data_IF_051996141389
#
_entry.id   IF_051996141389
#
_cell.length_a   1.000
_cell.length_b   1.000
_cell.length_c   1.000
_cell.angle_alpha   90.00
_cell.angle_beta   90.00
_cell.angle_gamma   90.00
#
_symmetry.space_group_name_H-M   'P 1'
#
loop_
_entity.id
_entity.type
_entity.pdbx_description
1 polymer ?
#
# COMPACT_ATOMS: atom_id res chain seq x y z
N UNK A 1 -20.08 -6.57 6.76
CA UNK A 1 -18.97 -7.07 7.45
C UNK A 1 -17.71 -6.16 7.36
N UNK A 2 -16.67 -6.10 8.74
CA UNK A 2 -15.78 -5.06 8.13
C UNK A 2 -14.70 -5.73 8.24
N UNK A 3 -13.88 -5.15 7.13
CA UNK A 3 -12.55 -6.36 6.96
C UNK A 3 -11.50 -6.29 8.02
N UNK A 4 -11.02 -6.94 8.25
CA UNK A 4 -10.26 -7.65 9.68
C UNK A 4 -8.27 -6.68 8.99
N UNK A 5 -8.25 -6.95 7.89
CA UNK A 5 -7.02 -6.08 7.13
C UNK A 5 -5.76 -7.12 7.44
N UNK A 6 -6.03 -8.78 7.67
CA UNK A 6 -5.49 -9.44 9.00
C UNK A 6 -4.80 -10.64 7.68
N UNK A 7 -3.47 -11.24 7.38
CA UNK A 7 -3.14 -12.02 7.17
C UNK A 7 -3.62 -13.60 7.56
N UNK A 8 -4.00 -14.22 6.60
CA UNK A 8 -4.10 -15.55 7.01
C UNK A 8 -6.21 -15.61 7.42
N UNK A 9 -6.75 -14.25 7.80
CA UNK A 9 -7.95 -14.25 7.71
C UNK A 9 -9.03 -13.82 6.32
N UNK A 10 -8.58 -12.30 5.89
CA UNK A 10 -8.78 -11.63 5.10
C UNK A 10 -8.25 -10.88 3.57
N UNK A 11 -6.84 -11.32 4.48
CA UNK A 11 -5.87 -11.34 3.47
C UNK A 11 -4.73 -12.65 3.15
N UNK A 12 -4.21 -12.52 2.10
CA UNK A 12 -3.48 -13.55 0.96
C UNK A 12 -2.00 -13.22 1.22
N UNK A 13 -0.93 -13.76 0.86
CA UNK A 13 0.22 -13.67 0.88
C UNK A 13 0.89 -13.37 -0.22
N UNK A 14 0.18 -13.64 -1.15
CA UNK A 14 -0.23 -12.61 -2.93
C UNK A 14 -0.61 -11.15 -3.01
N UNK A 15 -1.54 -11.05 -1.78
CA UNK A 15 -2.14 -9.34 -2.11
C UNK A 15 -0.90 -8.74 -1.96
N UNK A 16 -1.04 -7.13 -2.46
CA UNK A 16 -0.15 -6.35 -2.56
C UNK A 16 0.12 -5.38 -1.15
N UNK A 17 1.21 -5.30 -0.32
CA UNK A 17 1.21 -4.33 0.31
C UNK A 17 1.00 -3.36 0.53
N UNK A 18 1.63 -2.88 -1.21
CA UNK A 18 1.16 -1.39 -1.19
C UNK A 18 0.16 -0.97 -2.37
N UNK A 19 -1.19 -0.87 -2.16
CA UNK A 19 -1.72 -0.36 -3.16
C UNK A 19 -1.12 -0.28 -4.58
N UNK A 20 -1.71 0.10 -5.77
CA UNK A 20 -1.39 0.08 -7.22
C UNK A 20 -1.71 1.74 -7.50
N UNK A 21 -0.46 2.27 -7.89
CA UNK A 21 -0.81 3.81 -8.40
C UNK A 21 -0.96 4.04 -10.06
N UNK A 22 -1.86 3.81 -10.53
CA UNK A 22 -2.35 4.48 -12.02
C UNK A 22 -2.30 5.75 -12.10
N UNK A 23 -2.10 6.11 -13.37
CA UNK A 23 -2.16 7.06 -14.38
C UNK A 23 -3.67 7.71 -13.84
N UNK A 24 -4.80 6.86 -14.19
CA UNK A 24 -5.93 7.89 -14.17
C UNK A 24 -6.16 8.12 -12.46
N UNK A 25 -5.64 7.73 -11.51
CA UNK A 25 -5.88 8.25 -10.36
C UNK A 25 -4.62 9.58 -10.18
N UNK A 26 -3.80 8.93 -10.94
CA UNK A 26 -2.71 10.51 -10.76
C UNK A 26 -3.74 12.16 -11.70
N UNK A 27 -3.76 11.58 -13.27
CA UNK A 27 -4.72 12.21 -13.64
C UNK A 27 -5.68 13.42 -13.34
N UNK A 28 -6.95 12.06 -12.63
CA UNK A 28 -7.52 12.73 -11.41
C UNK A 28 -7.52 13.43 -10.00
N UNK A 29 -6.80 13.14 -9.66
CA UNK A 29 -6.08 13.81 -8.59
C UNK A 29 -5.54 15.50 -8.88
N UNK A 30 -4.72 15.49 -10.04
CA UNK A 30 -4.50 16.52 -10.70
C UNK A 30 -5.59 17.58 -11.35
N UNK A 31 -6.28 16.88 -11.70
CA UNK A 31 -7.78 17.41 -12.52
C UNK A 31 -8.38 18.07 -11.22
N UNK A 32 -8.64 17.43 -9.96
CA UNK A 32 -9.62 18.19 -9.16
C UNK A 32 -9.14 19.24 -8.30
N UNK A 33 -7.40 18.58 -7.74
CA UNK A 33 -7.25 19.43 -6.50
C UNK A 33 -5.92 20.28 -7.14
N UNK A 34 -5.70 20.48 -8.25
CA UNK A 34 -4.83 21.87 -8.96
C UNK A 34 -5.76 22.30 -9.66
N UNK A 35 -5.62 23.73 -9.15
CA UNK A 35 -6.11 25.23 -10.32
C UNK A 35 -5.53 25.44 -11.26
N UNK A 36 -4.11 25.26 -11.62
CA UNK A 36 -3.11 25.05 -12.74
C UNK A 36 -2.26 23.78 -12.94
N UNK A 37 -2.75 22.95 -14.15
CA UNK A 37 -2.06 21.72 -14.58
C UNK A 37 -0.84 22.24 -14.98
N UNK A 38 0.64 21.98 -14.47
CA UNK A 38 1.85 21.81 -14.83
C UNK A 38 2.44 20.76 -14.35
N UNK A 39 4.14 20.70 -14.59
CA UNK A 39 4.74 19.69 -14.33
C UNK A 39 4.51 19.75 -12.49
N UNK A 40 4.91 21.27 -12.05
CA UNK A 40 5.09 20.74 -11.05
C UNK A 40 3.29 20.69 -10.13
N UNK A 41 2.68 20.59 -10.28
CA UNK A 41 1.65 20.22 -9.67
C UNK A 41 1.49 18.60 -9.94
N UNK A 42 1.99 18.30 -11.45
CA UNK A 42 1.56 16.79 -11.65
C UNK A 42 2.77 15.96 -10.18
N UNK A 43 3.75 16.60 -10.01
CA UNK A 43 4.86 15.35 -9.23
C UNK A 43 4.44 16.00 -7.58
N UNK A 44 3.53 17.06 -7.12
CA UNK A 44 3.31 17.38 -6.44
C UNK A 44 1.87 16.51 -5.76
N UNK A 45 0.92 16.33 -6.98
CA UNK A 45 0.06 15.08 -6.45
C UNK A 45 0.40 13.95 -6.58
N UNK A 46 1.11 13.20 -7.05
CA UNK A 46 1.99 11.92 -7.01
C UNK A 46 2.99 11.70 -5.64
N UNK A 47 3.57 13.13 -5.12
CA UNK A 47 4.17 12.80 -3.68
C UNK A 47 2.63 12.53 -2.70
N UNK A 48 1.94 13.53 -2.19
CA UNK A 48 1.08 13.44 -1.92
C UNK A 48 0.39 11.95 -1.80
N UNK A 49 -0.15 10.87 -3.49
CA UNK A 49 -1.15 9.65 -3.40
C UNK A 49 0.22 8.92 -2.93
N UNK A 50 1.51 8.90 -2.75
CA UNK A 50 2.53 8.18 -2.11
C UNK A 50 2.75 8.57 -0.87
N UNK A 51 2.76 9.47 -0.67
CA UNK A 51 2.98 9.68 1.45
C UNK A 51 1.57 8.98 2.02
N UNK A 52 0.36 9.06 1.22
CA UNK A 52 -0.91 8.60 1.86
C UNK A 52 -0.82 7.12 1.71
N UNK A 53 -0.41 6.19 0.62
CA UNK A 53 -0.52 4.90 0.58
C UNK A 53 0.81 3.81 1.34
N UNK A 54 2.04 4.92 1.44
CA UNK A 54 3.08 4.78 2.60
C UNK A 54 2.12 4.73 4.11
N UNK A 55 1.76 5.61 4.06
CA UNK A 55 1.46 5.40 5.53
C UNK A 55 0.46 4.60 5.83
N UNK A 56 -0.93 3.84 4.92
CA UNK A 56 -1.52 2.71 5.04
C UNK A 56 -1.06 1.35 4.69
N UNK A 57 0.14 1.38 4.15
CA UNK A 57 1.06 0.20 3.98
C UNK A 57 2.37 0.12 5.10
N UNK A 58 2.08 1.14 6.30
CA UNK A 58 2.76 0.74 7.38
C UNK A 58 1.96 0.34 8.34
N UNK A 59 0.97 0.78 8.25
CA UNK A 59 -0.16 0.37 9.63
C UNK A 59 -0.57 -0.63 9.25
N UNK A 60 -0.51 -1.44 7.92
CA UNK A 60 -1.08 -2.79 7.43
C UNK A 60 0.12 -4.07 7.84
N UNK A 61 1.63 -3.43 7.66
CA UNK A 61 2.64 -4.01 7.79
C UNK A 61 2.82 -4.10 9.45
N UNK A 62 2.65 -3.11 10.38
CA UNK A 62 2.26 -3.10 11.55
C UNK A 62 1.59 -4.15 12.52
N UNK A 63 0.31 -4.23 11.75
CA UNK A 63 -1.20 -4.85 11.97
C UNK A 63 -0.84 -6.57 12.20
N UNK A 64 0.44 -6.66 10.67
CA UNK A 64 0.49 -8.14 10.42
C UNK A 64 1.95 -9.04 11.28
N UNK A 65 2.61 -8.02 11.76
CA UNK A 65 4.27 -8.02 11.77
C UNK A 65 4.28 -9.68 12.53
N UNK A 66 3.67 -9.76 12.56
CA UNK A 66 4.08 -10.84 14.01
C UNK A 66 3.91 -12.25 12.61
N UNK A 67 2.57 -12.30 12.04
CA UNK A 67 2.20 -13.54 11.44
C UNK A 67 3.60 -13.52 10.16
N UNK A 68 4.06 -12.38 9.82
CA UNK A 68 5.03 -12.26 8.90
C UNK A 68 6.25 -12.91 9.25
N UNK A 69 6.72 -12.69 10.38
CA UNK A 69 7.43 -13.09 11.18
C UNK A 69 7.46 -14.62 11.21
N UNK A 70 6.41 -15.46 11.84
CA UNK A 70 6.25 -16.08 11.38
C UNK A 70 6.10 -17.49 10.10
N UNK A 71 5.91 -17.29 9.15
CA UNK A 71 5.84 -17.42 8.25
C UNK A 71 7.15 -17.51 7.65
N UNK A 72 7.84 -16.64 7.57
CA UNK A 72 9.55 -16.09 7.17
C UNK A 72 10.03 -17.42 8.06
N UNK A 73 9.95 -17.56 9.26
CA UNK A 73 11.00 -18.97 10.36
C UNK A 73 10.32 -20.11 9.90
N UNK A 74 9.29 -20.11 9.22
CA UNK A 74 8.19 -21.46 9.25
C UNK A 74 8.87 -22.30 7.38
N UNK A 75 9.10 -21.41 6.72
CA UNK A 75 10.04 -21.50 5.39
C UNK A 75 11.65 -21.81 5.46
N UNK A 76 11.74 -20.90 6.33
CA UNK A 76 13.58 -21.33 6.49
C UNK A 76 13.70 -22.30 7.08
N UNK A 77 12.92 -22.99 8.34
CA UNK A 77 13.18 -24.60 8.12
C UNK A 77 12.60 -25.86 7.82
N UNK A 78 11.97 -25.53 6.55
CA UNK A 78 11.39 -26.10 5.18
C UNK A 78 12.75 -26.22 4.11
N UNK A 79 13.59 -25.32 4.23
CA UNK A 79 14.53 -25.37 3.51
C UNK A 79 15.59 -25.76 4.14
N UNK A 80 15.61 -26.48 5.19
CA UNK A 80 17.40 -27.13 5.76
C UNK A 80 16.62 -28.35 6.25
#
# INVERSE_FOLDING_TARGET
MERAWRLDDDLYTSDNLLDPITFDQLIMAVHCDCRQVNEASVRRELEKILEMRKDDMMELLERNMDIIIEKALENRKQEA
#
